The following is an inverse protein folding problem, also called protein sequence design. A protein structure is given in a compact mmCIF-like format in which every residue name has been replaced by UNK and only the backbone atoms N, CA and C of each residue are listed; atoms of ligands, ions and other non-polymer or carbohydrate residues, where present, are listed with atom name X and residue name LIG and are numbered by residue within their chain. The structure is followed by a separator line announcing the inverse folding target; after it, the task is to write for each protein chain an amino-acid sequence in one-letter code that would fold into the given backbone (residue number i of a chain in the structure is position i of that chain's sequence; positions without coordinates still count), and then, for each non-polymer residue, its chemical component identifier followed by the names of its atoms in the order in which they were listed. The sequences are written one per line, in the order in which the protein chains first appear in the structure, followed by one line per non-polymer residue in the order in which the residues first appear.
data_IF_518875447397
#
_entry.id   IF_518875447397
#
_cell.length_a   1.000
_cell.length_b   1.000
_cell.length_c   1.000
_cell.angle_alpha   90.00
_cell.angle_beta   90.00
_cell.angle_gamma   90.00
#
_symmetry.space_group_name_H-M   'P 1'
#
loop_
_entity.id
_entity.type
_entity.pdbx_description
1 polymer ?
#
# COMPACT_ATOMS: atom_id res chain seq x y z
N UNK A 1 -7.98 -25.35 -17.59
CA UNK A 1 -6.96 -24.54 -18.37
C UNK A 1 -6.16 -24.32 -16.92
N UNK A 2 -4.61 -24.50 -17.07
CA UNK A 2 -3.63 -24.55 -15.70
C UNK A 2 -3.48 -22.80 -15.51
N UNK A 3 -3.49 -21.64 -16.43
CA UNK A 3 -3.43 -20.48 -16.02
C UNK A 3 -4.58 -19.89 -15.21
N UNK A 4 -5.53 -20.26 -15.23
CA UNK A 4 -6.78 -19.88 -14.71
C UNK A 4 -7.49 -20.81 -13.33
N UNK A 5 -6.48 -21.90 -12.80
CA UNK A 5 -6.38 -22.73 -12.14
C UNK A 5 -6.05 -22.14 -10.76
N UNK A 6 -6.90 -21.92 -9.37
CA UNK A 6 -6.47 -21.49 -8.32
C UNK A 6 -5.07 -22.01 -7.63
N UNK A 7 -4.17 -20.97 -7.06
CA UNK A 7 -3.05 -21.50 -6.64
C UNK A 7 -3.51 -22.10 -5.14
N UNK A 8 -2.45 -22.99 -4.42
CA UNK A 8 -2.79 -23.55 -3.45
C UNK A 8 -1.30 -23.31 -2.67
N UNK A 9 -1.36 -22.64 -1.55
CA UNK A 9 -0.34 -22.83 -0.55
C UNK A 9 0.06 -23.89 0.01
N UNK A 10 1.11 -23.69 0.62
CA UNK A 10 1.98 -25.14 1.10
C UNK A 10 0.97 -25.50 2.13
N UNK A 11 0.10 -24.46 3.02
CA UNK A 11 -0.51 -25.26 3.98
C UNK A 11 -1.64 -25.83 3.51
N UNK A 12 -2.39 -25.60 2.11
CA UNK A 12 -3.29 -26.46 1.46
C UNK A 12 -4.39 -25.34 1.17
N UNK A 13 -4.38 -24.05 1.95
CA UNK A 13 -5.24 -23.29 1.42
C UNK A 13 -5.18 -22.82 -0.20
N UNK A 14 -6.38 -22.64 -0.74
CA UNK A 14 -6.58 -22.00 -1.88
C UNK A 14 -6.81 -20.65 -2.23
N UNK A 15 -6.10 -19.96 -2.94
CA UNK A 15 -6.03 -18.46 -3.03
C UNK A 15 -6.39 -18.19 -4.69
N UNK A 16 -7.47 -17.14 -4.48
CA UNK A 16 -8.00 -16.13 -5.88
C UNK A 16 -6.89 -15.61 -6.59
N UNK A 17 -5.55 -16.23 -6.63
CA UNK A 17 -4.79 -16.00 -7.79
C UNK A 17 -4.02 -17.13 -8.25
N UNK A 18 -3.95 -17.32 -9.57
CA UNK A 18 -3.17 -18.16 -10.84
C UNK A 18 -2.07 -17.79 -10.65
N UNK A 19 -1.73 -18.20 -12.34
CA UNK A 19 -0.19 -18.18 -12.68
C UNK A 19 -0.11 -16.79 -13.42
N UNK A 20 -0.23 -15.84 -12.54
CA UNK A 20 -0.50 -14.13 -12.89
C UNK A 20 -1.46 -13.78 -12.97
N UNK A 21 -2.17 -14.16 -12.78
CA UNK A 21 -3.62 -13.69 -13.00
C UNK A 21 -4.69 -13.74 -11.77
N UNK A 22 -5.49 -12.77 -11.33
CA UNK A 22 -6.23 -12.65 -10.20
C UNK A 22 -7.96 -13.05 -10.56
N UNK A 23 -8.50 -14.07 -10.15
CA UNK A 23 -9.51 -14.86 -10.21
C UNK A 23 -10.75 -14.33 -9.42
N UNK A 24 -11.66 -13.80 -9.74
CA UNK A 24 -12.98 -12.90 -9.23
C UNK A 24 -13.80 -12.71 -9.71
N UNK A 25 -15.19 -11.59 -8.98
CA UNK A 25 -15.77 -12.04 -9.50
C UNK A 25 -16.70 -10.55 -9.88
N UNK A 26 -16.92 -10.05 -11.09
CA UNK A 26 -17.50 -8.74 -11.42
C UNK A 26 -19.10 -8.66 -11.43
N UNK A 27 -19.94 -7.77 -10.62
CA UNK A 27 -21.51 -7.94 -11.01
C UNK A 27 -21.81 -9.48 -11.08
N UNK A 28 -21.78 -10.01 -10.23
CA UNK A 28 -21.95 -11.69 -10.75
C UNK A 28 -21.67 -12.66 -11.52
N UNK A 29 -20.49 -12.17 -12.76
CA UNK A 29 -20.03 -12.38 -13.68
C UNK A 29 -18.39 -12.91 -13.55
N UNK A 30 -17.89 -14.47 -13.39
CA UNK A 30 -16.59 -14.58 -13.48
C UNK A 30 -15.98 -14.04 -14.23
N UNK A 31 -14.93 -13.32 -13.36
CA UNK A 31 -13.73 -12.00 -14.04
C UNK A 31 -12.46 -13.27 -13.72
N UNK A 32 -11.70 -12.88 -15.34
CA UNK A 32 -9.89 -12.91 -14.93
C UNK A 32 -9.19 -11.70 -15.27
N UNK A 33 -8.81 -11.39 -14.58
CA UNK A 33 -8.02 -9.83 -14.00
C UNK A 33 -6.40 -9.59 -13.78
N UNK A 34 -5.89 -8.94 -13.87
CA UNK A 34 -4.18 -8.37 -13.85
C UNK A 34 -3.78 -7.19 -13.74
N UNK A 35 -3.66 -5.84 -13.16
CA UNK A 35 -3.38 -5.13 -13.15
C UNK A 35 -1.86 -4.72 -13.11
N UNK A 36 -0.97 -3.44 -13.66
CA UNK A 36 0.19 -3.12 -13.93
C UNK A 36 0.58 -1.51 -13.50
N UNK A 37 1.31 -1.27 -12.72
CA UNK A 37 2.17 -0.16 -12.47
C UNK A 37 3.08 -0.21 -12.39
N UNK A 38 4.35 0.70 -13.18
CA UNK A 38 6.16 0.82 -13.47
C UNK A 38 5.67 2.88 -13.58
N UNK A 39 6.44 3.47 -13.11
CA UNK A 39 7.16 4.96 -13.23
C UNK A 39 6.15 5.74 -13.99
N UNK A 40 4.87 5.57 -13.57
CA UNK A 40 4.47 6.76 -13.99
C UNK A 40 2.99 5.49 -15.16
N UNK A 41 2.99 4.66 -15.78
CA UNK A 41 2.69 4.17 -16.77
C UNK A 41 1.65 2.84 -15.23
N UNK A 42 0.33 2.86 -15.85
CA UNK A 42 -0.83 1.68 -15.09
C UNK A 42 -1.46 1.41 -16.24
N UNK A 43 -1.94 0.09 -15.76
CA UNK A 43 -2.38 -0.90 -16.95
C UNK A 43 -3.44 -1.30 -16.15
N UNK A 44 -4.31 -1.95 -16.80
CA UNK A 44 -5.62 -2.84 -16.19
C UNK A 44 -5.51 -3.47 -17.33
N UNK A 45 -6.09 -5.29 -17.22
CA UNK A 45 -6.63 -6.30 -18.23
C UNK A 45 -7.54 -6.98 -17.27
N UNK A 46 -8.90 -6.72 -17.93
CA UNK A 46 -10.01 -7.17 -17.22
C UNK A 46 -10.85 -8.14 -18.37
N UNK A 47 -10.90 -9.32 -18.03
CA UNK A 47 -11.46 -10.54 -18.91
C UNK A 47 -12.89 -10.98 -18.06
N UNK A 48 -13.75 -11.32 -19.04
CA UNK A 48 -14.99 -12.01 -18.62
C UNK A 48 -15.17 -12.94 -19.80
N UNK A 49 -14.44 -14.31 -19.28
CA UNK A 49 -14.26 -15.35 -19.85
C UNK A 49 -15.36 -16.05 -20.80
N UNK A 50 -17.11 -15.91 -19.98
CA UNK A 50 -17.98 -16.50 -20.50
C UNK A 50 -18.96 -15.83 -21.56
N UNK A 51 -18.13 -14.58 -21.33
CA UNK A 51 -19.00 -13.25 -22.05
C UNK A 51 -18.04 -13.53 -23.47
N UNK A 52 -17.21 -13.87 -23.86
CA UNK A 52 -15.99 -13.67 -24.57
C UNK A 52 -15.42 -12.37 -24.34
N UNK A 53 -15.54 -11.60 -23.62
CA UNK A 53 -15.32 -10.26 -23.76
C UNK A 53 -13.74 -9.80 -22.61
N UNK A 54 -13.36 -8.75 -22.91
CA UNK A 54 -11.91 -8.41 -22.05
C UNK A 54 -12.31 -7.10 -22.75
N UNK A 55 -11.23 -5.96 -21.75
CA UNK A 55 -10.78 -4.60 -21.90
C UNK A 55 -9.35 -4.57 -20.83
N UNK A 56 -8.74 -3.88 -22.19
CA UNK A 56 -7.84 -3.47 -21.53
C UNK A 56 -7.16 -2.17 -21.48
N UNK A 57 -6.76 -1.53 -20.89
CA UNK A 57 -6.70 0.22 -20.36
C UNK A 57 -4.86 0.24 -20.11
N UNK A 58 -4.72 1.15 -21.23
CA UNK A 58 -3.00 1.62 -20.83
C UNK A 58 -2.93 2.82 -20.53
N UNK A 59 -2.34 3.35 -19.39
CA UNK A 59 -2.56 4.76 -18.99
C UNK A 59 -0.48 5.32 -19.04
N UNK A 60 -0.68 6.35 -19.35
CA UNK A 60 1.08 6.74 -19.05
C UNK A 60 0.67 8.02 -18.11
N UNK A 61 -0.41 7.79 -17.24
CA UNK A 61 -0.88 8.94 -15.94
C UNK A 61 -0.61 8.24 -14.70
N UNK A 62 0.16 8.11 -13.84
CA UNK A 62 0.68 7.51 -12.64
C UNK A 62 -1.21 7.67 -11.64
N UNK A 63 -1.71 8.62 -11.60
CA UNK A 63 -2.59 8.97 -11.23
C UNK A 63 -4.20 8.33 -11.81
N UNK A 64 -4.29 8.10 -12.90
CA UNK A 64 -5.00 6.95 -13.80
C UNK A 64 -5.40 5.94 -13.24
N UNK A 65 -7.04 5.63 -13.28
CA UNK A 65 -7.55 4.28 -12.19
C UNK A 65 -7.65 3.53 -13.38
N UNK A 66 -7.18 2.96 -14.40
CA UNK A 66 -7.07 1.93 -15.48
C UNK A 66 -8.07 0.82 -15.31
N UNK A 67 -8.37 0.23 -13.89
CA UNK A 67 -9.25 -1.08 -13.33
C UNK A 67 -10.63 -0.26 -13.10
N UNK A 68 -10.71 1.07 -12.57
CA UNK A 68 -12.05 1.67 -12.79
C UNK A 68 -12.43 1.89 -14.14
N UNK A 69 -11.32 2.26 -15.16
CA UNK A 69 -11.84 2.78 -16.69
C UNK A 69 -12.17 1.24 -16.76
N UNK A 70 -12.02 0.18 -16.62
CA UNK A 70 -11.78 -0.84 -17.23
C UNK A 70 -13.40 -1.51 -16.71
N UNK A 71 -13.46 -1.60 -15.57
CA UNK A 71 -14.91 -1.75 -15.14
C UNK A 71 -16.09 -0.93 -15.33
N UNK A 72 -16.13 -0.05 -16.07
CA UNK A 72 -16.78 0.93 -16.50
C UNK A 72 -17.08 1.09 -17.77
N UNK A 73 -16.03 0.67 -18.54
CA UNK A 73 -16.43 -0.13 -19.89
C UNK A 73 -16.91 -0.74 -19.82
N UNK A 74 -16.70 -1.84 -18.87
CA UNK A 74 -17.84 -3.01 -19.07
C UNK A 74 -18.83 -3.04 -18.72
N UNK A 75 -19.17 -2.21 -17.89
CA UNK A 75 -20.96 -1.70 -17.36
C UNK A 75 -21.41 -1.09 -18.70
N UNK A 76 -20.95 -0.70 -19.65
CA UNK A 76 -21.34 -0.16 -20.49
C UNK A 76 -22.37 -1.27 -21.64
N UNK A 77 -20.87 -2.48 -22.13
CA UNK A 77 -21.42 -3.47 -22.51
C UNK A 77 -22.20 -4.81 -22.70
N UNK A 78 -21.36 -4.84 -20.78
CA UNK A 78 -22.51 -5.75 -20.36
C UNK A 78 -23.64 -5.88 -19.49
N UNK A 79 -23.96 -4.78 -19.51
CA UNK A 79 -25.13 -4.60 -18.82
C UNK A 79 -26.71 -5.04 -18.52
N UNK A 80 -26.82 -6.10 -20.08
CA UNK A 80 -27.83 -7.11 -19.56
C UNK A 80 -27.13 -8.14 -19.19
N UNK A 81 -26.01 -8.68 -18.91
CA UNK A 81 -25.81 -9.85 -18.19
C UNK A 81 -25.19 -9.70 -16.99
N UNK A 82 -25.13 -8.28 -16.34
CA UNK A 82 -25.31 -8.22 -15.09
C UNK A 82 -26.24 -8.05 -14.26
N UNK A 83 -26.26 -9.72 -12.53
CA UNK A 83 -26.52 -9.26 -11.79
C UNK A 83 -27.39 -8.23 -11.31
N UNK A 84 -28.30 -7.73 -10.88
CA UNK A 84 -28.85 -6.34 -10.22
C UNK A 84 -28.23 -6.06 -9.14
N UNK A 85 -27.41 -5.29 -8.95
CA UNK A 85 -26.86 -5.08 -7.44
C UNK A 85 -27.76 -4.78 -6.93
N UNK A 86 -28.10 -5.00 -5.70
CA UNK A 86 -29.08 -4.57 -4.61
C UNK A 86 -28.02 -3.40 -4.05
N UNK A 87 -28.42 -2.39 -4.89
CA UNK A 87 -27.59 -1.10 -4.13
C UNK A 87 -27.73 -0.64 -2.87
N UNK A 88 -28.05 -2.15 -1.58
CA UNK A 88 -28.63 -1.19 -0.29
C UNK A 88 -27.07 -0.32 0.55
N UNK A 89 -26.67 0.78 -0.61
CA UNK A 89 -26.09 1.54 0.11
C UNK A 89 -27.55 2.72 0.80
N UNK A 90 -28.21 1.87 1.80
CA UNK A 90 -28.67 2.76 2.68
C UNK A 90 -27.57 3.71 3.74
N UNK A 91 -27.01 4.90 3.14
CA UNK A 91 -26.42 6.17 3.52
C UNK A 91 -26.78 6.32 4.86
N UNK A 92 -26.41 5.00 6.02
CA UNK A 92 -27.44 5.57 7.22
C UNK A 92 -26.38 7.16 7.52
N UNK A 93 -27.67 7.73 7.96
CA UNK A 93 -27.37 9.11 8.68
C UNK A 93 -26.27 9.40 9.42
N UNK A 94 -25.68 8.18 10.25
CA UNK A 94 -24.83 7.94 11.50
C UNK A 94 -23.67 7.49 10.88
N UNK A 95 -22.94 7.44 10.02
CA UNK A 95 -21.70 6.96 9.97
C UNK A 95 -20.31 7.80 10.12
N UNK A 96 -19.48 6.80 10.26
CA UNK A 96 -18.60 7.57 11.43
C UNK A 96 -17.86 8.81 10.26
N UNK A 97 -17.36 10.01 10.56
CA UNK A 97 -16.56 10.86 9.99
C UNK A 97 -15.20 9.95 9.47
N UNK A 98 -15.48 10.28 7.98
CA UNK A 98 -13.89 9.40 7.58
C UNK A 98 -12.76 9.75 7.95
N UNK A 99 -12.41 11.40 8.43
CA UNK A 99 -11.08 11.83 8.86
C UNK A 99 -10.73 10.94 10.76
N UNK A 100 -11.52 10.36 10.91
CA UNK A 100 -11.31 9.13 11.86
C UNK A 100 -10.49 7.67 12.05
N UNK A 101 -10.52 7.62 10.27
CA UNK A 101 -9.30 6.70 9.82
C UNK A 101 -7.86 7.60 9.47
N UNK A 102 -8.21 8.71 9.54
CA UNK A 102 -7.02 9.24 9.01
C UNK A 102 -5.66 9.35 9.70
N UNK A 103 -4.18 8.81 9.42
CA UNK A 103 -3.11 8.65 10.10
C UNK A 103 -1.97 7.77 9.50
N UNK A 104 -1.36 7.42 10.55
CA UNK A 104 -0.39 6.48 9.59
C UNK A 104 -0.37 4.83 10.08
N UNK A 105 -0.14 4.08 9.38
CA UNK A 105 -0.61 2.65 9.84
C UNK A 105 0.29 1.56 9.20
N UNK A 106 0.97 1.48 10.46
CA UNK A 106 2.57 0.40 10.19
C UNK A 106 2.26 -1.24 10.37
N UNK A 107 2.43 -2.09 9.34
CA UNK A 107 2.53 -3.48 9.96
C UNK A 107 3.74 -3.78 10.24
N UNK A 108 3.84 -4.23 11.66
CA UNK A 108 5.07 -4.83 12.52
C UNK A 108 6.08 -5.73 11.70
N UNK A 109 5.11 -6.48 10.77
CA UNK A 109 5.94 -7.59 10.36
C UNK A 109 6.61 -7.70 8.62
N UNK A 110 5.89 -6.67 8.02
CA UNK A 110 6.46 -6.23 7.29
C UNK A 110 7.15 -5.07 6.96
N UNK A 111 6.87 -4.24 7.76
CA UNK A 111 7.48 -2.51 8.07
C UNK A 111 6.66 -1.76 7.24
N UNK A 112 6.06 -2.64 5.98
CA UNK A 112 5.49 -1.11 5.25
C UNK A 112 4.38 -0.24 5.76
N UNK A 113 4.48 0.96 5.38
CA UNK A 113 3.77 1.97 5.86
C UNK A 113 2.50 2.42 4.91
N UNK A 114 1.25 2.58 5.23
CA UNK A 114 0.05 3.40 4.48
C UNK A 114 -0.42 4.49 5.28
N UNK A 115 -0.33 5.51 5.09
CA UNK A 115 -1.02 6.95 5.46
C UNK A 115 -2.21 7.35 4.66
N UNK A 116 -3.25 7.73 5.88
CA UNK A 116 -4.67 8.23 4.79
C UNK A 116 -4.52 9.52 5.23
N UNK A 117 -4.89 10.09 4.71
CA UNK A 117 -5.81 11.57 4.78
C UNK A 117 -7.06 12.04 4.65
N UNK A 118 -7.71 13.10 5.34
CA UNK A 118 -8.75 13.46 5.04
C UNK A 118 -9.23 14.73 4.91
N UNK A 119 -10.00 14.83 3.79
CA UNK A 119 -10.16 16.06 3.06
C UNK A 119 -11.56 16.32 2.49
N UNK A 120 -12.31 17.52 2.93
CA UNK A 120 -13.82 17.70 2.64
C UNK A 120 -14.38 17.10 2.84
N UNK A 121 -14.10 15.69 3.60
CA UNK A 121 -15.34 14.91 4.02
C UNK A 121 -14.95 13.35 3.59
N UNK A 122 -14.03 13.23 2.93
CA UNK A 122 -13.46 11.85 2.00
C UNK A 122 -12.22 11.69 3.27
N UNK A 123 -12.02 10.30 2.86
CA UNK A 123 -10.72 9.70 3.45
C UNK A 123 -9.57 9.49 1.86
N UNK A 124 -9.07 9.86 2.00
CA UNK A 124 -7.67 9.76 0.59
C UNK A 124 -6.52 8.93 0.49
N UNK A 125 -5.93 8.38 -0.10
CA UNK A 125 -5.01 7.71 -0.25
C UNK A 125 -3.98 7.51 -1.67
N UNK A 126 -3.45 8.13 -1.71
CA UNK A 126 -2.11 7.48 -3.08
C UNK A 126 -2.54 8.99 -3.91
N UNK A 127 -3.06 10.02 -3.42
CA UNK A 127 -3.53 11.44 -4.01
C UNK A 127 -4.83 11.04 -4.53
N UNK A 128 -5.64 10.06 -4.07
CA UNK A 128 -7.25 9.54 -4.52
C UNK A 128 -8.16 9.70 -3.79
N UNK A 129 -9.67 10.23 -3.89
CA UNK A 129 -10.51 9.76 -2.69
C UNK A 129 -10.79 8.15 -2.79
N UNK A 130 -10.99 7.29 -1.34
CA UNK A 130 -11.53 6.53 -1.44
C UNK A 130 -12.81 6.39 -1.59
N UNK A 131 -13.38 5.24 -2.11
CA UNK A 131 -14.87 5.28 -2.35
C UNK A 131 -15.27 4.75 -0.99
N UNK A 132 -16.44 4.51 -0.55
CA UNK A 132 -16.49 4.41 0.76
C UNK A 132 -17.69 3.28 0.41
N UNK A 133 -17.15 1.84 1.20
CA UNK A 133 -18.68 0.78 0.99
C UNK A 133 -19.41 0.65 2.07
N UNK A 134 -19.05 1.09 3.36
CA UNK A 134 -19.73 1.22 4.53
C UNK A 134 -19.30 1.93 5.58
N UNK A 135 -19.57 1.63 6.81
CA UNK A 135 -19.04 2.72 7.96
C UNK A 135 -17.45 2.99 7.85
N UNK A 136 -16.99 1.13 7.93
CA UNK A 136 -15.54 1.39 7.99
C UNK A 136 -14.88 0.85 7.33
N UNK A 137 -15.34 0.17 5.88
CA UNK A 137 -14.62 -0.29 4.54
C UNK A 137 -14.89 0.67 3.88
N UNK A 138 -13.30 1.07 2.48
CA UNK A 138 -13.57 1.76 1.54
C UNK A 138 -12.61 0.65 0.17
N UNK A 139 -12.91 1.33 -0.78
CA UNK A 139 -12.14 0.64 -1.89
C UNK A 139 -10.72 1.93 -2.34
N UNK A 140 -9.81 1.47 -2.90
CA UNK A 140 -8.78 2.04 -3.47
C UNK A 140 -9.23 2.59 -4.66
N UNK A 141 -8.44 2.71 -5.85
CA UNK A 141 -8.53 3.24 -7.29
C UNK A 141 -8.72 2.15 -7.91
N UNK A 142 -7.93 0.94 -7.30
CA UNK A 142 -8.16 -0.67 -8.19
C UNK A 142 -9.39 -1.55 -7.50
N UNK A 143 -9.52 -2.22 -6.86
CA UNK A 143 -10.73 -2.97 -6.12
C UNK A 143 -10.11 -3.27 -4.91
N UNK A 144 -9.07 -3.11 -4.24
CA UNK A 144 -8.70 -3.74 -2.49
C UNK A 144 -9.39 -3.17 -1.56
N UNK A 145 -9.99 -3.37 -1.37
CA UNK A 145 -10.75 -3.74 0.23
C UNK A 145 -10.00 -2.77 1.14
N UNK A 146 -10.00 -1.74 1.92
CA UNK A 146 -9.38 -0.74 3.08
C UNK A 146 -10.38 -0.89 4.07
N UNK A 147 -10.03 -2.14 5.02
CA UNK A 147 -11.32 -2.41 6.22
C UNK A 147 -10.04 -1.42 7.40
N UNK A 148 -10.90 -0.71 8.07
CA UNK A 148 -10.75 0.15 9.85
C UNK A 148 -11.33 -0.86 10.80
N UNK A 149 -10.85 -1.20 11.57
CA UNK A 149 -10.90 -1.49 12.83
C UNK A 149 -10.52 -1.39 14.33
N UNK A 150 -11.16 -1.19 15.31
CA UNK A 150 -10.29 -1.11 16.53
C UNK A 150 -9.87 -2.68 17.27
N UNK A 151 -8.75 -2.66 16.99
CA UNK A 151 -8.83 -4.01 18.10
C UNK A 151 -7.56 -3.79 18.84
N UNK A 152 -7.85 -3.99 20.24
CA UNK A 152 -7.53 -3.68 21.79
C UNK A 152 -7.17 -2.56 21.67
N UNK A 153 -8.22 -1.82 21.67
CA UNK A 153 -8.39 -0.33 21.54
C UNK A 153 -7.62 0.96 20.65
N UNK A 154 -6.57 0.16 19.73
CA UNK A 154 -6.55 0.32 18.77
C UNK A 154 -6.50 0.48 17.32
N UNK A 155 -7.06 1.49 16.81
CA UNK A 155 -7.05 1.84 15.25
C UNK A 155 -6.43 0.76 14.21
N UNK A 156 -6.89 -0.52 13.87
CA UNK A 156 -5.81 -1.13 12.70
C UNK A 156 -6.88 -0.93 11.17
N UNK A 157 -6.04 -0.75 10.29
CA UNK A 157 -6.37 -0.58 8.73
C UNK A 157 -5.45 -2.07 8.13
N UNK A 158 -6.51 -2.46 7.58
CA UNK A 158 -5.94 -3.64 6.68
C UNK A 158 -6.30 -3.45 5.31
N UNK A 159 -5.67 -4.10 4.22
CA UNK A 159 -5.77 -3.67 2.81
C UNK A 159 -5.55 -4.95 2.55
N UNK A 160 -7.00 -5.51 1.49
CA UNK A 160 -7.43 -6.93 0.89
C UNK A 160 -7.69 -6.96 -0.39
N UNK A 161 -7.05 -8.03 -1.23
CA UNK A 161 -7.77 -8.80 -2.49
C UNK A 161 -8.60 -9.83 -2.10
N UNK A 162 -9.70 -9.92 -2.97
CA UNK A 162 -10.22 -11.46 -2.70
C UNK A 162 -9.49 -12.63 -2.18
N UNK A 163 -9.17 -13.16 -1.37
CA UNK A 163 -8.88 -14.22 -0.69
C UNK A 163 -7.72 -13.86 0.38
N UNK A 164 -6.84 -12.65 -0.21
CA UNK A 164 -5.80 -12.61 0.65
C UNK A 164 -6.01 -10.70 1.49
N UNK A 165 -5.68 -11.05 2.62
CA UNK A 165 -5.06 -10.01 3.69
C UNK A 165 -3.47 -9.52 3.30
N UNK A 166 -3.26 -8.89 2.14
CA UNK A 166 -1.77 -8.64 2.37
C UNK A 166 -0.70 -7.12 3.05
N UNK A 167 -1.60 -6.63 3.94
CA UNK A 167 -1.64 -5.76 4.76
C UNK A 167 -2.50 -5.60 5.80
N UNK A 168 -1.90 -5.45 7.11
CA UNK A 168 -2.90 -5.15 8.56
C UNK A 168 -1.62 -4.66 9.53
N UNK A 169 -1.96 -3.25 9.43
CA UNK A 169 -0.99 -2.02 10.36
C UNK A 169 -2.06 -1.39 11.13
N UNK A 170 -1.27 -0.74 12.37
CA UNK A 170 -1.85 -0.70 13.63
C UNK A 170 -1.75 1.22 13.51
N UNK A 171 -2.77 1.92 13.33
CA UNK A 171 -2.28 3.59 13.35
C UNK A 171 -1.21 3.61 14.49
N UNK A 172 -0.22 4.63 13.82
CA UNK A 172 0.68 5.22 14.96
C UNK A 172 0.18 6.77 15.42
N UNK A 173 1.20 6.82 16.56
CA UNK A 173 0.54 7.81 17.39
C UNK A 173 1.73 8.78 16.87
N UNK A 174 1.25 10.37 16.46
CA UNK A 174 2.48 10.98 15.47
C UNK A 174 3.85 11.35 16.53
N UNK A 175 5.06 10.67 16.18
CA UNK A 175 6.20 10.93 16.94
C UNK A 175 7.08 12.51 16.43
N UNK A 176 7.52 12.82 17.40
CA UNK A 176 8.46 14.04 16.97
C UNK A 176 9.63 14.26 17.40
N UNK A 177 10.48 14.06 16.80
CA UNK A 177 12.17 13.86 17.39
C UNK A 177 12.71 15.66 17.29
N UNK A 178 13.15 15.78 17.70
CA UNK A 178 13.96 16.83 18.30
C UNK A 178 15.19 17.03 16.88
N UNK A 179 16.00 17.88 16.79
CA UNK A 179 16.80 18.17 15.52
C UNK A 179 18.10 17.44 16.18
N UNK A 180 18.53 17.95 18.02
CA UNK A 180 19.24 16.58 18.13
C UNK A 180 19.28 15.19 18.24
N UNK A 181 18.13 14.62 18.32
CA UNK A 181 17.44 13.33 18.27
C UNK A 181 17.85 12.64 17.08
N UNK A 182 17.47 13.75 15.70
CA UNK A 182 17.54 13.52 14.24
C UNK A 182 19.32 13.54 13.78
N UNK A 183 19.74 14.20 14.55
CA UNK A 183 21.34 14.28 14.44
C UNK A 183 21.89 13.26 14.71
N UNK A 184 21.35 12.25 15.67
CA UNK A 184 21.90 10.84 15.78
C UNK A 184 21.93 10.62 14.68
N UNK A 185 21.16 10.48 14.15
CA UNK A 185 20.70 9.42 12.71
C UNK A 185 22.03 9.69 11.71
N UNK A 186 22.16 10.80 11.53
CA UNK A 186 22.85 11.56 10.30
C UNK A 186 24.30 10.64 10.42
N UNK A 187 24.82 10.44 9.13
CA UNK A 187 26.14 9.80 8.81
C UNK A 187 25.90 8.99 7.45
N UNK A 188 27.38 8.32 7.62
CA UNK A 188 26.64 7.40 6.12
C UNK A 188 26.77 5.98 6.50
N UNK A 189 26.28 5.26 5.61
CA UNK A 189 25.55 3.61 5.74
C UNK A 189 25.72 3.08 4.68
N UNK A 190 26.61 2.02 4.38
CA UNK A 190 26.88 0.99 3.43
C UNK A 190 26.26 -0.55 3.71
N UNK A 191 25.92 -0.67 2.38
CA UNK A 191 25.97 -2.17 2.44
C UNK A 191 26.59 -3.09 1.02
N UNK A 192 26.86 -3.79 1.81
CA UNK A 192 27.92 -4.90 0.57
C UNK A 192 26.95 -5.52 -0.05
N UNK A 193 25.89 -5.59 0.48
CA UNK A 193 24.70 -6.57 -0.46
C UNK A 193 24.40 -5.54 -1.86
N UNK A 194 24.41 -4.63 -1.71
CA UNK A 194 24.15 -3.25 -2.98
C UNK A 194 25.20 -2.92 -3.35
N UNK A 195 26.35 -3.02 -2.80
CA UNK A 195 27.66 -1.70 -3.21
C UNK A 195 27.02 -0.37 -3.31
N UNK A 196 26.09 -0.24 -2.39
CA UNK A 196 25.56 1.26 -2.16
C UNK A 196 25.82 1.69 -0.94
N UNK A 197 26.35 2.98 -0.65
CA UNK A 197 26.09 4.55 0.00
C UNK A 197 25.17 4.98 0.78
N UNK A 198 24.10 5.29 1.60
CA UNK A 198 23.58 6.05 1.61
C UNK A 198 24.11 7.05 3.20
N UNK A 199 23.89 8.42 2.56
CA UNK A 199 24.54 9.69 3.19
C UNK A 199 22.89 10.51 3.94
N UNK A 200 22.90 10.22 5.31
CA UNK A 200 22.01 10.44 6.21
C UNK A 200 22.10 11.97 6.51
N UNK A 201 21.05 12.93 6.30
CA UNK A 201 20.89 14.40 7.21
C UNK A 201 19.58 14.38 7.39
N UNK A 202 19.58 15.49 8.85
CA UNK A 202 18.63 15.89 9.61
C UNK A 202 18.30 17.11 8.80
N UNK A 203 17.11 17.23 8.25
CA UNK A 203 16.77 18.59 7.86
C UNK A 203 14.98 19.19 8.07
N UNK A 204 14.83 20.23 9.03
CA UNK A 204 13.52 20.51 8.58
C UNK A 204 12.69 19.31 9.78
N UNK A 205 13.23 18.87 11.10
CA UNK A 205 12.08 17.64 11.52
C UNK A 205 12.13 16.17 11.00
N UNK A 206 12.81 15.70 10.07
CA UNK A 206 13.01 14.51 9.08
C UNK A 206 14.28 14.45 9.01
N UNK A 207 14.77 13.27 8.39
CA UNK A 207 15.59 12.55 7.15
C UNK A 207 15.88 13.01 6.05
N UNK A 208 16.62 13.40 5.75
CA UNK A 208 17.32 13.44 3.84
C UNK A 208 18.04 12.06 3.79
N UNK A 209 18.05 11.44 3.07
CA UNK A 209 18.74 10.16 2.48
C UNK A 209 19.18 10.34 1.12
N UNK A 210 20.23 10.64 0.87
CA UNK A 210 21.08 10.57 -0.08
C UNK A 210 21.69 9.19 -0.51
N UNK A 211 21.25 8.77 -1.99
CA UNK A 211 21.97 7.70 -2.88
C UNK A 211 23.02 8.27 -3.84
N UNK A 212 23.99 8.26 -3.24
CA UNK A 212 24.99 8.90 -4.27
C UNK A 212 24.99 10.55 -4.87
N UNK A 213 24.89 10.44 -6.45
CA UNK A 213 24.48 11.76 -6.93
C UNK A 213 22.90 11.62 -6.87
N UNK A 214 21.83 11.17 -6.60
CA UNK A 214 20.46 11.53 -6.91
C UNK A 214 20.34 12.26 -5.83
N UNK A 215 18.63 12.81 -6.45
CA UNK A 215 18.42 13.67 -5.17
C UNK A 215 18.01 12.87 -3.79
N UNK A 216 18.08 13.74 -2.47
CA UNK A 216 17.78 13.42 -1.63
C UNK A 216 15.92 13.39 -1.40
N UNK A 217 15.82 11.41 -0.81
CA UNK A 217 14.62 11.27 -0.57
C UNK A 217 14.35 11.51 0.95
N UNK A 218 12.85 11.58 1.23
CA UNK A 218 12.69 12.49 2.56
C UNK A 218 12.03 11.33 3.06
N UNK A 219 12.41 10.94 4.68
CA UNK A 219 12.08 10.51 5.37
C UNK A 219 11.33 10.74 6.80
N UNK A 220 9.98 10.49 7.30
CA UNK A 220 9.14 11.11 7.86
C UNK A 220 9.31 10.06 9.37
N UNK A 221 9.44 10.24 10.73
CA UNK A 221 9.37 9.52 11.48
C UNK A 221 8.06 8.69 11.60
N UNK A 222 8.23 7.48 11.61
CA UNK A 222 7.15 6.62 11.77
C UNK A 222 6.86 6.02 13.34
N UNK A 223 8.01 5.72 14.19
CA UNK A 223 8.82 5.85 15.71
C UNK A 223 9.78 6.33 15.83
N UNK A 224 10.44 5.87 17.43
CA UNK A 224 11.74 6.99 17.55
C UNK A 224 13.00 6.25 16.90
N UNK A 225 12.79 5.05 16.33
CA UNK A 225 13.96 4.41 15.51
C UNK A 225 13.44 4.07 13.91
N UNK A 226 12.12 3.95 13.41
CA UNK A 226 12.13 3.92 12.56
C UNK A 226 11.58 4.75 11.54
N UNK A 227 11.66 4.88 10.31
CA UNK A 227 11.77 6.62 9.31
C UNK A 227 11.02 5.61 7.93
N UNK A 228 10.24 6.61 7.54
CA UNK A 228 8.91 6.02 6.21
C UNK A 228 9.39 7.42 5.20
N UNK A 229 9.03 6.92 4.07
CA UNK A 229 9.14 8.02 2.70
C UNK A 229 7.72 7.56 1.72
N UNK A 230 7.69 8.80 1.12
CA UNK A 230 6.60 8.55 -0.06
C UNK A 230 6.25 7.49 -0.72
N UNK A 231 7.57 6.65 -1.31
CA UNK A 231 7.95 5.86 -1.98
C UNK A 231 8.21 4.41 -1.56
N UNK A 232 7.15 4.09 0.02
CA UNK A 232 7.69 2.89 0.41
C UNK A 232 8.52 2.61 1.20
N UNK A 233 9.63 3.10 1.17
CA UNK A 233 10.47 2.08 1.79
C UNK A 233 10.09 2.82 3.07
N UNK A 234 10.63 2.14 4.30
CA UNK A 234 11.46 2.49 5.12
C UNK A 234 12.51 2.33 6.22
N UNK A 235 13.37 2.99 6.96
CA UNK A 235 14.34 2.61 7.39
C UNK A 235 14.25 2.03 9.14
N UNK A 236 14.80 0.97 9.45
CA UNK A 236 14.82 0.64 10.77
C UNK A 236 16.29 0.63 11.77
N UNK A 237 16.37 1.39 12.47
CA UNK A 237 17.84 1.82 12.98
C UNK A 237 18.04 0.73 13.59
N UNK A 238 19.48 0.37 13.96
CA UNK A 238 20.24 -0.53 14.72
C UNK A 238 20.98 -0.29 15.90
N UNK A 239 21.26 -1.00 17.06
CA UNK A 239 21.61 -0.18 17.84
C UNK A 239 22.67 -1.55 18.56
N UNK A 240 23.62 -1.13 18.85
CA UNK A 240 24.76 -1.80 19.39
C UNK A 240 24.31 -1.80 21.07
N UNK A 241 25.11 -2.62 21.78
CA UNK A 241 25.11 -2.80 23.10
C UNK A 241 25.63 -1.29 24.14
N UNK A 242 26.08 -0.49 23.38
CA UNK A 242 26.11 0.82 24.33
C UNK A 242 25.02 1.52 23.74
N UNK A 243 23.89 1.17 22.92
CA UNK A 243 22.72 1.82 22.55
C UNK A 243 23.35 2.94 21.16
N UNK A 244 24.28 2.92 21.03
CA UNK A 244 24.88 3.47 19.57
C UNK A 244 24.38 2.86 18.77
N UNK A 245 23.57 3.91 17.79
CA UNK A 245 23.87 3.37 16.06
C UNK A 245 24.49 2.73 15.48
N UNK A 246 24.35 1.57 15.24
CA UNK A 246 25.34 0.60 14.09
C UNK A 246 25.00 0.49 12.90
N UNK A 247 24.15 1.04 12.68
CA UNK A 247 23.12 0.72 11.00
C UNK A 247 21.99 0.73 11.39
N UNK A 248 21.37 0.16 9.48
CA UNK A 248 20.04 0.49 9.67
C UNK A 248 19.46 -0.61 8.76
N UNK A 249 18.40 -1.39 8.60
CA UNK A 249 17.72 -2.02 7.38
C UNK A 249 16.69 -1.21 6.75
N UNK A 250 17.07 -1.73 5.27
CA UNK A 250 15.77 -0.89 4.76
C UNK A 250 14.62 -2.33 4.32
N UNK A 251 13.60 -1.33 4.26
CA UNK A 251 12.20 -2.67 3.83
C UNK A 251 11.98 -1.68 2.83
N UNK A 252 11.19 -2.40 1.83
CA UNK A 252 10.38 -2.03 0.54
C UNK A 252 9.37 -2.46 0.34
N UNK A 253 8.55 -2.63 -0.63
CA UNK A 253 7.58 -3.33 -1.24
C UNK A 253 8.07 -4.45 -1.97
N UNK A 254 9.21 -4.81 -2.30
CA UNK A 254 9.84 -5.72 -3.22
C UNK A 254 11.24 -6.18 -2.42
N UNK A 255 11.63 -5.95 -1.67
CA UNK A 255 12.54 -6.07 -0.74
C UNK A 255 12.68 -6.07 0.99
N UNK A 256 12.91 -7.09 1.91
CA UNK A 256 12.95 -6.88 3.13
C UNK A 256 14.48 -6.55 4.11
N UNK A 257 14.84 -5.94 4.80
CA UNK A 257 15.92 -6.35 5.75
C UNK A 257 16.87 -6.13 5.34
N UNK A 258 16.94 -4.98 4.19
CA UNK A 258 18.36 -5.06 3.63
C UNK A 258 19.30 -3.96 4.60
N UNK A 259 20.59 -4.76 4.17
CA UNK A 259 21.26 -4.41 5.81
C UNK A 259 22.51 -3.33 4.96
N UNK A 260 22.61 -1.94 5.73
CA UNK A 260 23.56 -1.07 5.62
C UNK A 260 24.13 -0.73 7.43
N UNK A 261 25.53 -1.05 6.96
CA UNK A 261 26.35 -0.98 8.42
C UNK A 261 26.95 0.67 8.51
N UNK A 262 26.93 1.14 9.02
CA UNK A 262 27.28 2.91 9.56
C UNK A 262 28.41 2.54 9.48
N UNK A 263 29.09 3.74 9.05
CA UNK A 263 30.45 3.65 8.78
C UNK A 263 31.09 4.50 9.03
N UNK A 264 32.05 5.13 9.54
CA UNK A 264 32.91 6.44 9.76
C UNK A 264 32.92 7.80 8.73
#
# INVERSE_FOLDING_TARGET
MELQSHGVLNNGNQIDYALGLSLGAYRGLPIVEHNGALFGYHSAFLRFPQQRFSVIVLCNLATAGPEALARKIADLYLAPDFKPTRNTLTVASDLPDPAAFGGTYLDPQTKTIYTFTADHGNLMAWGAVLRRIDANRFYDLGSDVITFEKVNGKMRCSLAIPGEVYFSGDKLEPVHLSEAELAGFAGRYQSDELDATYTLSAENGRLAVKEGDKPPVIFDPATRNEFYSSDFRTLVFQFDADRRICGLSVFTQAARGIRFNRVN
#
